data_IF_791779555535
#
_entry.id   IF_791779555535
#
_cell.length_a   1.000
_cell.length_b   1.000
_cell.length_c   1.000
_cell.angle_alpha   90.00
_cell.angle_beta   90.00
_cell.angle_gamma   90.00
#
_symmetry.space_group_name_H-M   'P 1'
#
loop_
_entity.id
_entity.type
_entity.pdbx_description
1 polymer ?
#
# COMPACT_ATOMS: atom_id res chain seq x y z
N UNK A 1 45.80 -44.11 18.44
CA UNK A 1 44.84 -43.25 17.42
C UNK A 1 45.93 -41.70 17.34
N UNK A 2 46.28 -41.11 16.26
CA UNK A 2 46.85 -40.26 15.82
C UNK A 2 46.93 -39.04 16.30
N UNK A 3 47.99 -38.73 16.94
CA UNK A 3 48.54 -37.10 17.61
C UNK A 3 47.59 -36.35 16.42
N UNK A 4 48.00 -36.55 14.92
CA UNK A 4 47.18 -35.48 13.77
C UNK A 4 45.75 -35.34 13.85
N UNK A 5 45.54 -36.69 14.24
CA UNK A 5 43.59 -36.80 14.59
C UNK A 5 43.31 -35.42 15.62
N UNK A 6 43.80 -36.02 16.88
CA UNK A 6 43.53 -35.15 17.92
C UNK A 6 43.91 -33.63 17.79
N UNK A 7 44.96 -33.07 17.08
CA UNK A 7 44.87 -31.86 16.50
C UNK A 7 43.57 -31.45 15.77
N UNK A 8 43.45 -31.76 14.45
CA UNK A 8 42.54 -31.64 13.61
C UNK A 8 41.15 -31.28 14.61
N UNK A 9 40.73 -32.47 15.29
CA UNK A 9 39.50 -32.29 16.40
C UNK A 9 39.59 -30.91 17.11
N UNK A 10 40.57 -30.64 17.91
CA UNK A 10 40.46 -29.54 18.41
C UNK A 10 40.83 -28.33 17.91
N UNK A 11 41.38 -28.47 16.94
CA UNK A 11 40.99 -26.85 15.42
C UNK A 11 39.20 -26.81 15.22
N UNK A 12 38.95 -28.02 14.85
CA UNK A 12 37.83 -27.96 14.20
C UNK A 12 36.90 -27.56 15.48
N UNK A 13 37.05 -28.34 16.49
CA UNK A 13 36.36 -27.65 18.19
C UNK A 13 36.44 -26.13 18.22
N UNK A 14 37.66 -25.67 17.83
CA UNK A 14 37.69 -24.21 18.54
C UNK A 14 37.23 -23.22 17.39
N UNK A 15 37.12 -23.98 15.68
CA UNK A 15 36.62 -23.06 14.98
C UNK A 15 34.58 -22.90 15.38
N UNK A 16 34.50 -24.16 15.35
CA UNK A 16 33.06 -24.34 15.97
C UNK A 16 32.58 -23.57 16.97
N UNK A 17 33.67 -23.75 17.69
CA UNK A 17 33.35 -22.57 19.16
C UNK A 17 33.32 -21.22 19.17
N UNK A 18 34.25 -20.40 17.91
CA UNK A 18 34.60 -19.37 17.28
C UNK A 18 33.51 -18.82 16.53
N UNK A 19 33.21 -19.72 15.05
CA UNK A 19 32.19 -19.21 14.25
C UNK A 19 30.91 -19.96 14.17
N UNK A 20 29.60 -19.67 13.12
CA UNK A 20 28.66 -20.10 13.40
C UNK A 20 28.65 -21.97 12.43
N UNK A 21 29.46 -22.74 13.13
CA UNK A 21 29.57 -23.87 12.43
C UNK A 21 29.43 -25.07 13.83
N UNK A 22 28.61 -26.36 12.94
CA UNK A 22 28.64 -27.49 13.76
C UNK A 22 29.32 -28.85 13.26
N UNK A 23 29.83 -28.96 13.88
CA UNK A 23 30.58 -30.33 13.64
C UNK A 23 29.62 -31.66 12.95
N UNK A 24 29.68 -31.96 12.04
CA UNK A 24 29.12 -33.40 11.81
C UNK A 24 29.74 -34.54 11.59
N UNK A 25 29.58 -35.62 12.28
CA UNK A 25 30.67 -37.26 11.76
C UNK A 25 29.81 -37.54 11.17
N UNK A 26 29.77 -37.42 10.14
CA UNK A 26 29.25 -38.79 8.94
C UNK A 26 30.24 -40.07 9.21
N UNK A 27 29.85 -41.48 8.85
CA UNK A 27 30.53 -42.65 9.10
C UNK A 27 30.14 -43.30 7.59
N UNK A 28 30.89 -43.47 6.39
CA UNK A 28 30.77 -43.96 5.59
C UNK A 28 31.39 -45.64 5.69
N UNK A 29 31.73 -46.13 3.96
CA UNK A 29 32.25 -47.36 3.98
C UNK A 29 34.15 -46.84 3.55
N UNK A 30 34.27 -45.56 3.45
CA UNK A 30 35.61 -45.04 3.73
C UNK A 30 35.92 -44.62 5.27
N UNK A 31 35.04 -44.85 5.89
CA UNK A 31 35.64 -44.05 7.33
C UNK A 31 34.78 -42.86 7.79
N UNK A 32 35.24 -42.11 9.08
CA UNK A 32 34.47 -41.06 9.46
C UNK A 32 34.83 -39.95 8.90
N UNK A 33 34.11 -39.09 8.01
CA UNK A 33 34.43 -37.83 7.51
C UNK A 33 33.50 -36.67 8.82
N UNK A 34 34.37 -35.84 8.73
CA UNK A 34 34.09 -34.55 9.69
C UNK A 34 34.03 -33.50 8.77
N UNK A 35 32.09 -32.81 8.75
CA UNK A 35 31.80 -31.58 7.90
C UNK A 35 31.51 -30.45 8.99
N UNK A 36 31.87 -29.44 8.41
CA UNK A 36 31.79 -27.86 9.31
C UNK A 36 30.13 -27.61 8.57
N UNK A 37 29.12 -27.20 9.27
CA UNK A 37 27.82 -27.09 8.51
C UNK A 37 28.04 -25.57 9.25
N UNK A 38 26.62 -24.20 8.50
CA UNK A 38 26.78 -23.01 9.16
C UNK A 38 25.57 -23.39 9.79
N UNK A 39 25.63 -23.28 11.36
CA UNK A 39 24.57 -23.58 12.24
C UNK A 39 23.72 -22.48 12.45
N UNK A 40 22.66 -22.49 10.99
CA UNK A 40 21.42 -21.24 11.17
C UNK A 40 20.40 -21.47 12.55
N UNK A 41 20.52 -22.62 13.17
CA UNK A 41 19.50 -23.04 14.38
C UNK A 41 19.81 -22.21 15.57
N UNK A 42 21.36 -22.23 15.94
CA UNK A 42 21.71 -21.62 17.13
C UNK A 42 21.70 -19.85 16.71
N UNK A 43 21.91 -19.24 15.63
CA UNK A 43 21.57 -17.83 15.67
C UNK A 43 19.91 -17.30 15.39
N UNK A 44 18.97 -18.69 15.50
CA UNK A 44 17.79 -18.61 15.62
C UNK A 44 17.33 -18.80 16.69
N UNK A 45 17.66 -19.30 17.87
CA UNK A 45 17.74 -19.54 19.23
C UNK A 45 18.06 -18.44 19.75
N UNK A 46 19.03 -18.14 19.76
CA UNK A 46 19.85 -16.95 20.15
C UNK A 46 19.03 -15.12 19.91
N UNK A 47 18.26 -15.53 18.90
CA UNK A 47 17.52 -14.05 18.57
C UNK A 47 15.54 -14.78 19.05
N UNK A 48 15.21 -15.37 19.63
CA UNK A 48 14.22 -16.59 19.89
C UNK A 48 14.43 -15.48 21.57
N UNK A 49 15.65 -15.96 22.32
CA UNK A 49 15.63 -15.44 23.69
C UNK A 49 15.94 -13.58 23.57
N UNK A 50 16.25 -13.24 22.57
CA UNK A 50 16.31 -11.84 22.83
C UNK A 50 14.81 -11.39 22.41
N UNK A 51 14.06 -11.89 21.39
CA UNK A 51 12.48 -11.49 21.83
C UNK A 51 12.03 -11.59 23.21
N UNK A 52 12.03 -13.04 23.72
CA UNK A 52 11.08 -13.37 24.63
C UNK A 52 11.59 -12.25 25.84
N UNK A 53 13.17 -11.67 26.14
CA UNK A 53 13.46 -10.44 27.16
C UNK A 53 12.85 -9.27 26.89
N UNK A 54 12.51 -8.93 25.77
CA UNK A 54 11.99 -7.79 24.98
C UNK A 54 10.81 -7.94 25.31
N UNK A 55 9.76 -8.79 25.50
CA UNK A 55 8.67 -9.18 25.94
C UNK A 55 8.03 -8.74 26.85
N UNK A 56 9.17 -8.63 28.09
CA UNK A 56 8.44 -8.59 29.23
C UNK A 56 8.56 -6.98 29.90
N UNK A 57 7.72 -6.88 31.00
CA UNK A 57 6.87 -5.38 31.16
C UNK A 57 8.48 -4.37 31.44
N UNK A 58 9.59 -4.45 32.24
CA UNK A 58 10.52 -4.32 33.21
C UNK A 58 11.40 -3.87 32.27
N UNK A 59 11.90 -2.41 32.85
CA UNK A 59 12.75 -1.64 32.34
C UNK A 59 14.45 -2.00 31.73
N UNK A 60 14.83 -0.58 31.41
CA UNK A 60 16.08 -0.98 30.59
C UNK A 60 17.15 -1.63 30.77
N UNK A 61 17.54 -2.14 31.72
CA UNK A 61 18.44 -3.36 31.97
C UNK A 61 18.12 -4.75 30.96
N UNK A 62 16.86 -5.14 30.89
CA UNK A 62 16.19 -6.25 29.76
C UNK A 62 16.23 -5.61 28.02
N UNK A 63 16.47 -4.29 28.11
CA UNK A 63 17.05 -3.73 26.22
C UNK A 63 18.37 -4.07 26.29
N UNK A 64 18.95 -4.05 27.68
CA UNK A 64 20.93 -4.06 27.27
C UNK A 64 21.27 -5.48 26.93
N UNK A 65 20.48 -6.50 27.96
CA UNK A 65 20.73 -8.37 27.43
C UNK A 65 20.21 -8.55 26.12
N UNK A 66 19.22 -7.86 26.30
CA UNK A 66 18.88 -8.14 24.51
C UNK A 66 19.64 -7.83 23.51
N UNK A 67 19.57 -6.32 23.77
CA UNK A 67 20.84 -5.82 22.88
C UNK A 67 22.42 -6.77 22.09
N UNK A 68 22.70 -7.42 23.76
CA UNK A 68 23.65 -8.36 23.60
C UNK A 68 23.14 -9.65 22.85
N UNK A 69 22.34 -10.25 22.63
CA UNK A 69 21.89 -11.42 21.95
C UNK A 69 21.88 -11.43 20.55
N UNK A 70 21.14 -9.90 20.44
CA UNK A 70 20.75 -9.30 19.25
C UNK A 70 22.37 -9.25 18.50
N UNK A 71 23.10 -8.61 19.03
CA UNK A 71 24.38 -8.44 18.44
C UNK A 71 25.02 -9.67 18.09
N UNK A 72 24.75 -10.96 19.03
CA UNK A 72 25.28 -12.22 19.14
C UNK A 72 24.79 -13.33 17.68
N UNK A 73 23.45 -12.74 17.83
CA UNK A 73 23.18 -13.51 16.63
C UNK A 73 23.22 -12.66 15.38
N UNK A 74 23.19 -11.39 15.14
CA UNK A 74 23.72 -10.26 13.92
C UNK A 74 24.90 -10.66 13.68
N UNK A 75 25.59 -11.09 14.32
CA UNK A 75 27.07 -11.50 14.12
C UNK A 75 27.35 -13.06 13.30
N UNK A 76 26.30 -13.71 14.22
CA UNK A 76 26.33 -15.22 13.50
C UNK A 76 25.46 -14.88 12.33
N UNK A 77 25.17 -13.62 11.41
CA UNK A 77 24.28 -13.73 10.08
C UNK A 77 22.59 -13.65 10.23
N UNK A 78 22.51 -13.79 10.93
CA UNK A 78 20.55 -13.68 11.45
C UNK A 78 19.94 -12.20 10.92
N UNK A 79 19.48 -12.64 9.59
CA UNK A 79 18.54 -11.18 9.12
C UNK A 79 17.84 -9.94 9.96
N UNK A 80 16.99 -10.79 10.74
CA UNK A 80 16.12 -10.25 11.63
C UNK A 80 16.66 -9.79 13.03
N UNK A 81 17.88 -10.29 13.42
CA UNK A 81 18.27 -9.81 14.57
C UNK A 81 19.87 -8.08 14.21
N UNK A 82 20.12 -8.75 12.89
CA UNK A 82 20.80 -7.82 11.92
C UNK A 82 19.89 -6.40 12.16
N UNK A 83 18.72 -6.45 11.87
CA UNK A 83 17.65 -5.16 11.24
C UNK A 83 17.28 -4.75 12.61
N UNK A 84 17.14 -5.47 13.70
CA UNK A 84 16.28 -5.58 15.47
C UNK A 84 17.39 -4.67 16.27
N UNK A 85 18.71 -5.18 15.89
CA UNK A 85 20.18 -4.29 16.42
C UNK A 85 20.37 -3.15 15.80
N UNK A 86 20.02 -3.08 14.69
CA UNK A 86 20.16 -1.57 13.67
C UNK A 86 19.19 -0.76 14.51
N UNK A 87 17.94 -1.33 14.32
CA UNK A 87 16.55 -0.57 15.35
C UNK A 87 17.11 0.04 16.91
N UNK A 88 17.62 -0.83 17.79
CA UNK A 88 18.18 -0.43 18.91
C UNK A 88 19.19 0.48 19.00
N UNK A 89 20.29 0.64 18.00
CA UNK A 89 21.15 1.59 17.86
C UNK A 89 20.79 3.07 17.39
N UNK A 90 19.52 2.78 16.60
CA UNK A 90 18.68 4.47 16.09
C UNK A 90 18.05 4.89 17.32
N UNK A 91 17.52 4.03 18.08
CA UNK A 91 16.57 3.90 18.95
C UNK A 91 17.20 4.52 20.48
N UNK A 92 18.38 3.86 20.73
CA UNK A 92 19.30 4.17 21.59
C UNK A 92 18.67 3.29 22.82
N UNK A 93 18.31 2.07 22.48
CA UNK A 93 17.17 1.19 23.59
C UNK A 93 18.47 -0.04 23.93
N UNK A 94 18.85 0.07 25.06
CA UNK A 94 19.86 -1.11 25.73
C UNK A 94 21.75 -0.76 24.65
N UNK A 95 21.85 -0.18 24.27
CA UNK A 95 22.75 0.46 23.37
C UNK A 95 22.92 2.10 23.48
N UNK A 96 23.84 2.73 23.74
CA UNK A 96 24.26 3.94 22.71
C UNK A 96 23.47 4.23 21.55
N UNK A 97 23.07 5.51 21.22
CA UNK A 97 22.96 6.30 19.78
C UNK A 97 23.98 5.64 18.94
N UNK A 98 23.78 5.21 17.84
CA UNK A 98 25.08 4.87 17.18
C UNK A 98 24.85 4.62 15.75
N UNK A 99 24.44 5.57 15.04
CA UNK A 99 24.21 5.89 13.93
C UNK A 99 24.82 4.76 12.89
N UNK A 100 25.52 5.33 12.58
CA UNK A 100 27.03 4.13 11.79
C UNK A 100 26.57 3.06 11.68
N UNK A 101 26.69 1.84 13.01
CA UNK A 101 26.81 0.96 13.45
C UNK A 101 25.07 0.83 12.60
N UNK A 102 24.13 1.50 13.43
CA UNK A 102 22.78 1.26 12.66
C UNK A 102 22.78 1.01 11.19
N UNK A 103 23.34 1.76 10.30
CA UNK A 103 23.44 1.83 9.25
C UNK A 103 24.14 0.46 8.56
N UNK A 104 25.16 0.15 9.55
CA UNK A 104 25.87 -1.18 9.05
C UNK A 104 25.09 -2.38 9.15
N UNK A 105 24.23 -2.60 10.21
CA UNK A 105 23.93 -3.92 10.25
C UNK A 105 21.91 -3.99 9.34
N UNK A 106 21.67 -2.54 9.46
CA UNK A 106 20.97 -2.51 8.40
C UNK A 106 21.06 -2.65 6.87
N UNK A 107 22.26 -2.45 6.59
CA UNK A 107 22.73 -2.69 5.33
C UNK A 107 23.10 -4.24 5.07
N UNK A 108 23.29 -5.25 6.12
CA UNK A 108 23.70 -6.42 6.09
C UNK A 108 22.33 -7.32 6.25
N UNK A 109 21.81 -6.55 7.02
CA UNK A 109 19.96 -7.57 6.88
C UNK A 109 19.19 -7.05 5.66
N UNK A 110 19.34 -6.10 4.92
CA UNK A 110 18.97 -5.53 3.44
C UNK A 110 19.40 -6.23 2.26
N UNK A 111 20.89 -6.69 2.34
CA UNK A 111 21.32 -7.43 1.14
C UNK A 111 21.24 -8.53 1.54
N UNK A 112 20.68 -9.36 2.74
CA UNK A 112 20.41 -10.65 2.81
C UNK A 112 18.71 -11.16 2.54
N UNK A 113 18.01 -9.59 1.64
CA UNK A 113 16.61 -9.90 1.19
C UNK A 113 15.45 -9.47 2.24
N UNK A 114 15.74 -9.09 3.75
CA UNK A 114 14.73 -8.35 4.63
C UNK A 114 14.14 -7.26 4.03
N UNK A 115 12.58 -7.53 3.82
CA UNK A 115 11.88 -6.07 3.08
C UNK A 115 11.92 -4.75 3.84
N UNK A 116 11.97 -5.23 5.12
CA UNK A 116 11.33 -4.18 6.13
C UNK A 116 12.98 -3.42 6.70
N UNK A 117 14.22 -4.22 6.21
CA UNK A 117 15.53 -3.47 6.31
C UNK A 117 15.71 -2.57 4.89
N UNK A 118 15.22 -3.34 4.04
CA UNK A 118 15.47 -2.84 2.27
C UNK A 118 14.12 -1.63 2.37
N UNK A 119 13.11 -1.07 3.08
CA UNK A 119 12.55 -0.16 2.93
C UNK A 119 13.46 0.84 4.06
N UNK A 120 13.32 0.51 5.21
CA UNK A 120 14.26 1.41 6.07
C UNK A 120 15.61 1.79 5.91
N UNK A 121 16.12 1.36 4.64
CA UNK A 121 17.46 1.69 4.27
C UNK A 121 17.31 2.57 2.94
N UNK A 122 16.25 2.71 2.36
CA UNK A 122 15.73 2.98 1.55
C UNK A 122 15.38 4.60 1.77
N UNK A 123 14.70 4.74 2.69
CA UNK A 123 14.30 5.85 3.37
C UNK A 123 15.45 6.19 4.24
N UNK A 124 16.17 6.38 4.42
CA UNK A 124 17.80 6.60 4.92
C UNK A 124 18.67 7.36 4.26
N UNK A 125 19.03 7.13 2.98
CA UNK A 125 19.33 7.45 1.67
C UNK A 125 18.16 8.28 1.15
N UNK A 126 17.11 7.96 1.32
CA UNK A 126 15.91 9.38 0.88
C UNK A 126 16.15 10.53 1.43
N UNK A 127 16.67 10.09 3.22
CA UNK A 127 16.17 11.73 4.01
C UNK A 127 17.68 12.06 4.11
N UNK A 128 18.61 11.77 3.33
CA UNK A 128 20.02 11.67 4.20
C UNK A 128 20.20 11.20 5.58
N UNK A 129 19.82 10.79 5.79
CA UNK A 129 19.75 10.59 7.36
C UNK A 129 20.75 9.63 8.27
N UNK A 130 21.88 9.77 8.48
CA UNK A 130 23.54 8.85 9.10
C UNK A 130 23.94 8.48 7.54
N UNK A 131 23.22 8.47 6.29
CA UNK A 131 24.04 8.43 5.23
C UNK A 131 24.15 9.54 4.27
N UNK A 132 24.95 9.62 3.66
CA UNK A 132 24.71 11.00 2.20
C UNK A 132 23.69 10.27 1.44
N UNK A 133 22.64 11.42 1.61
CA UNK A 133 21.51 11.70 0.71
C UNK A 133 22.32 11.21 -1.02
N UNK A 134 21.34 9.88 -1.29
CA UNK A 134 21.33 9.05 -2.22
C UNK A 134 20.01 8.78 -2.90
N UNK A 135 19.89 9.05 -3.76
CA UNK A 135 18.22 9.07 -4.54
C UNK A 135 18.34 7.57 -5.44
N UNK A 136 19.24 7.09 -5.70
CA UNK A 136 19.47 5.99 -6.88
C UNK A 136 19.42 4.98 -5.91
N UNK A 137 19.74 4.80 -4.97
CA UNK A 137 20.19 3.98 -4.10
C UNK A 137 19.01 4.10 -3.04
N UNK A 138 18.07 4.98 -2.88
CA UNK A 138 16.81 4.93 -2.42
C UNK A 138 15.84 4.80 -3.06
N UNK A 139 15.37 4.77 -4.22
CA UNK A 139 15.05 3.68 -5.12
C UNK A 139 15.24 2.50 -5.26
N UNK A 140 16.42 2.11 -5.46
CA UNK A 140 16.79 0.42 -5.47
C UNK A 140 16.14 0.08 -4.35
N UNK A 141 16.53 0.34 -3.05
CA UNK A 141 16.17 -0.69 -1.85
C UNK A 141 14.24 -0.21 -1.75
N UNK A 142 13.64 0.38 -2.15
CA UNK A 142 12.50 0.72 -1.58
C UNK A 142 11.88 0.23 -2.64
N UNK A 143 12.38 0.25 -3.89
CA UNK A 143 11.72 -0.83 -4.83
C UNK A 143 12.17 -2.41 -4.29
N UNK A 144 13.21 -2.91 -4.39
CA UNK A 144 13.22 -4.17 -3.88
C UNK A 144 12.45 -4.70 -3.20
N UNK A 145 12.12 -4.07 -1.42
CA UNK A 145 10.97 -3.73 -0.62
C UNK A 145 9.60 -4.01 -1.42
N UNK A 146 9.45 -3.01 -2.17
CA UNK A 146 8.21 -3.43 -2.58
C UNK A 146 7.30 -4.44 -3.34
N UNK A 147 8.71 -5.05 -4.26
CA UNK A 147 8.93 -6.08 -5.48
C UNK A 147 8.57 -7.49 -4.33
N UNK A 148 8.55 -6.83 -2.80
CA UNK A 148 8.31 -8.61 -2.28
C UNK A 148 7.09 -8.19 -1.56
N UNK A 149 6.10 -6.97 -2.20
CA UNK A 149 4.98 -7.07 -1.31
C UNK A 149 4.89 -6.38 -0.05
N UNK A 150 5.86 -5.30 0.39
CA UNK A 150 6.17 -4.38 1.22
C UNK A 150 4.67 -3.27 1.36
N UNK A 151 4.52 -3.58 1.99
CA UNK A 151 2.90 -1.58 1.91
C UNK A 151 3.87 -0.63 1.84
N UNK A 152 4.12 -0.26 2.71
CA UNK A 152 4.53 0.76 3.14
C UNK A 152 6.13 1.88 2.09
N UNK A 153 6.41 0.23 1.30
CA UNK A 153 6.93 0.58 0.36
C UNK A 153 6.48 1.09 -0.97
N UNK A 154 5.53 0.32 -1.35
CA UNK A 154 4.66 0.43 -2.50
C UNK A 154 4.28 2.04 -1.99
N UNK A 155 3.89 2.24 -0.52
CA UNK A 155 3.06 3.36 -0.55
C UNK A 155 3.84 4.66 -1.07
N UNK A 156 5.10 4.78 -0.22
CA UNK A 156 6.44 5.57 -1.02
C UNK A 156 6.27 5.34 -1.89
N UNK A 157 6.44 4.50 -3.35
CA UNK A 157 6.72 4.47 -4.20
C UNK A 157 5.36 5.36 -5.07
N UNK A 158 4.49 5.10 -4.56
CA UNK A 158 3.40 5.84 -5.11
C UNK A 158 3.28 7.08 -4.56
N UNK A 159 3.48 7.24 -3.61
CA UNK A 159 3.87 8.85 -3.70
C UNK A 159 4.45 9.94 -4.33
N UNK A 160 6.12 9.18 -4.54
CA UNK A 160 6.52 9.90 -5.17
C UNK A 160 6.61 9.96 -6.64
N UNK A 161 5.85 8.94 -7.18
CA UNK A 161 4.91 9.14 -8.78
C UNK A 161 3.71 9.86 -8.89
N UNK A 162 2.88 10.08 -7.52
CA UNK A 162 2.08 10.93 -7.19
C UNK A 162 2.20 12.60 -7.56
N UNK A 163 3.23 12.76 -6.70
CA UNK A 163 4.20 14.11 -7.09
C UNK A 163 4.44 14.84 -8.03
N UNK A 164 5.10 13.50 -9.27
CA UNK A 164 5.15 14.07 -10.60
C UNK A 164 3.88 14.37 -11.40
N UNK A 165 2.20 14.35 -10.95
CA UNK A 165 1.42 15.40 -11.58
C UNK A 165 0.49 14.69 -11.98
N UNK A 166 0.94 13.50 -12.94
CA UNK A 166 0.01 12.37 -13.56
C UNK A 166 -1.35 12.16 -13.10
N UNK A 167 -2.61 12.24 -13.44
CA UNK A 167 -3.38 11.96 -12.93
C UNK A 167 -4.22 11.11 -12.43
N UNK A 168 -3.73 9.57 -13.24
CA UNK A 168 -3.32 8.34 -12.36
C UNK A 168 -2.57 7.92 -11.51
N UNK A 169 -1.71 8.60 -11.59
CA UNK A 169 -0.82 7.91 -10.18
C UNK A 169 -1.49 8.76 -8.76
N UNK A 170 -1.92 9.98 -9.18
CA UNK A 170 -2.25 10.39 -7.96
C UNK A 170 -4.26 10.06 -7.17
N UNK A 171 -4.56 9.41 -8.35
CA UNK A 171 -5.69 8.58 -8.23
C UNK A 171 -5.32 7.54 -7.93
N UNK A 172 -4.39 6.50 -8.12
CA UNK A 172 -3.90 5.78 -7.03
C UNK A 172 -3.00 5.79 -5.42
N UNK A 173 -2.78 7.28 -5.47
CA UNK A 173 -2.54 7.44 -4.24
C UNK A 173 -3.32 7.86 -3.26
N UNK A 174 -4.20 8.74 -3.88
CA UNK A 174 -5.77 8.88 -3.44
C UNK A 174 -6.67 7.69 -2.34
N UNK A 175 -6.23 6.20 -3.27
CA UNK A 175 -6.93 5.23 -2.55
C UNK A 175 -5.76 4.61 -2.11
N UNK A 176 -4.56 4.74 -1.82
CA UNK A 176 -4.21 4.45 -0.73
C UNK A 176 -4.39 4.95 0.75
N UNK A 177 -4.67 6.28 0.38
CA UNK A 177 -4.86 6.88 1.37
C UNK A 177 -6.28 6.80 1.87
N UNK A 178 -7.10 6.39 1.23
CA UNK A 178 -8.64 5.79 1.36
C UNK A 178 -8.54 4.65 2.14
N UNK A 179 -7.60 3.53 1.86
CA UNK A 179 -8.10 2.54 2.47
C UNK A 179 -7.16 2.39 3.21
N UNK A 180 -6.27 3.36 3.77
CA UNK A 180 -5.21 2.90 4.57
C UNK A 180 -4.13 1.64 4.54
N UNK A 181 -3.51 1.69 2.96
CA UNK A 181 -2.90 0.34 2.56
C UNK A 181 -1.59 1.11 2.05
N UNK A 182 -0.74 0.31 3.38
CA UNK A 182 1.04 0.92 3.49
C UNK A 182 1.51 2.16 3.97
N UNK A 183 0.03 2.88 4.55
CA UNK A 183 -0.03 3.98 5.57
C UNK A 183 -1.30 4.31 6.35
N UNK A 184 -1.39 5.01 7.80
CA UNK A 184 -2.59 5.22 8.34
C UNK A 184 -3.76 5.59 7.17
N UNK A 185 -4.90 5.50 7.17
CA UNK A 185 -6.17 5.44 6.44
C UNK A 185 -6.53 7.62 6.73
N UNK A 186 -6.57 7.90 5.77
CA UNK A 186 -6.49 9.36 5.75
C UNK A 186 -7.59 10.17 4.79
N UNK A 187 -8.64 10.25 5.14
CA UNK A 187 -9.65 10.61 4.16
C UNK A 187 -9.71 12.40 3.42
N UNK A 188 -8.89 12.88 4.24
CA UNK A 188 -8.41 14.43 3.97
C UNK A 188 -7.12 14.38 3.13
N UNK A 189 -6.65 13.53 2.62
CA UNK A 189 -5.28 13.18 2.26
C UNK A 189 -5.97 12.80 1.03
N UNK A 190 -6.89 11.65 0.98
CA UNK A 190 -7.74 10.97 0.26
C UNK A 190 -8.26 11.86 -0.63
N UNK A 191 -8.92 12.60 -0.29
CA UNK A 191 -9.93 13.62 -0.85
C UNK A 191 -9.18 15.18 -1.19
N UNK A 192 -7.63 15.46 -0.96
CA UNK A 192 -6.85 16.11 -1.91
C UNK A 192 -5.97 15.38 -3.30
N UNK A 193 -5.96 14.27 -2.90
CA UNK A 193 -5.65 13.46 -3.86
C UNK A 193 -6.53 13.51 -5.26
N UNK A 194 -7.47 13.01 -4.89
CA UNK A 194 -8.75 12.65 -5.74
C UNK A 194 -9.04 14.06 -6.20
N UNK A 195 -8.90 15.28 -5.59
CA UNK A 195 -9.43 16.87 -6.03
C UNK A 195 -8.61 16.89 -7.14
N UNK A 196 -7.02 17.08 -7.00
CA UNK A 196 -5.88 17.13 -7.69
C UNK A 196 -6.04 15.90 -9.47
N UNK A 197 -6.23 14.69 -8.85
CA UNK A 197 -6.49 13.89 -10.41
C UNK A 197 -8.22 14.28 -10.73
N UNK A 198 -8.72 14.71 -10.44
CA UNK A 198 -10.35 14.98 -10.95
C UNK A 198 -10.19 16.37 -11.70
N UNK A 199 -9.48 17.49 -11.18
CA UNK A 199 -9.24 18.55 -11.82
C UNK A 199 -8.61 18.60 -13.31
N UNK A 200 -7.86 17.26 -13.30
CA UNK A 200 -7.26 17.00 -14.69
C UNK A 200 -7.79 16.28 -15.41
N UNK A 201 -9.50 15.55 -14.84
CA UNK A 201 -10.09 15.00 -16.10
C UNK A 201 -10.41 13.34 -15.54
N UNK A 202 -9.32 13.15 -14.75
CA UNK A 202 -9.38 11.59 -14.27
C UNK A 202 -11.49 11.03 -13.63
N UNK A 203 -12.06 11.03 -14.35
CA UNK A 203 -13.44 10.30 -14.36
C UNK A 203 -13.39 9.62 -12.99
N UNK A 204 -13.17 8.28 -12.82
CA UNK A 204 -12.69 7.80 -11.56
C UNK A 204 -12.74 8.83 -10.18
N UNK A 205 -11.60 9.35 -10.46
CA UNK A 205 -10.93 10.35 -9.24
C UNK A 205 -12.39 11.66 -9.48
N UNK A 206 -12.83 12.30 -10.41
CA UNK A 206 -14.18 12.93 -9.87
C UNK A 206 -15.28 12.24 -9.35
N UNK A 207 -15.62 10.74 -9.51
CA UNK A 207 -16.60 10.00 -8.98
C UNK A 207 -16.42 9.82 -7.19
N UNK A 208 -14.78 9.36 -6.92
CA UNK A 208 -14.63 8.97 -5.94
C UNK A 208 -14.68 10.15 -5.01
N UNK A 209 -14.50 11.53 -5.33
CA UNK A 209 -14.30 13.12 -4.45
C UNK A 209 -16.16 13.67 -4.25
N UNK A 210 -16.91 12.76 -5.47
CA UNK A 210 -17.70 13.24 -5.41
C UNK A 210 -19.20 12.30 -4.60
N UNK A 211 -18.56 10.93 -4.46
CA UNK A 211 -18.80 10.03 -3.05
C UNK A 211 -18.69 10.37 -1.85
N UNK A 212 -17.14 10.81 -1.70
CA UNK A 212 -17.04 11.63 -0.17
C UNK A 212 -17.85 12.90 -0.04
N UNK A 213 -17.87 13.79 -0.70
CA UNK A 213 -18.40 15.06 -0.29
C UNK A 213 -19.98 14.79 -0.19
N UNK A 214 -20.34 13.80 -0.33
CA UNK A 214 -22.01 13.23 -0.34
C UNK A 214 -22.16 12.88 0.69
N UNK A 215 -21.05 11.56 0.74
CA UNK A 215 -21.47 11.33 2.42
C UNK A 215 -20.93 11.71 3.58
N UNK A 216 -20.17 12.79 3.67
CA UNK A 216 -19.95 13.86 4.51
C UNK A 216 -19.71 12.93 5.47
N UNK A 217 -19.37 12.08 5.92
CA UNK A 217 -18.80 10.99 7.44
C UNK A 217 -17.67 11.05 7.77
N UNK A 218 -16.57 11.62 6.94
CA UNK A 218 -15.23 11.52 6.82
C UNK A 218 -14.27 12.74 6.28
N UNK A 219 -15.45 13.66 5.58
CA UNK A 219 -15.15 15.02 5.06
C UNK A 219 -16.15 15.67 5.19
N UNK A 220 -15.76 17.12 5.10
CA UNK A 220 -17.02 18.15 5.20
C UNK A 220 -18.35 18.00 3.95
N UNK A 221 -19.68 17.52 4.25
CA UNK A 221 -19.99 16.96 3.42
C UNK A 221 -20.80 18.46 2.34
N UNK A 222 -20.54 18.10 1.30
CA UNK A 222 -20.86 19.51 -0.26
C UNK A 222 -21.96 18.73 -1.00
N UNK A 223 -23.08 18.59 -0.91
CA UNK A 223 -23.88 18.23 -2.09
C UNK A 223 -23.77 18.84 -3.60
N UNK A 224 -23.99 20.17 -3.80
CA UNK A 224 -23.26 21.17 -4.53
C UNK A 224 -21.98 20.75 -5.14
N UNK A 225 -21.18 20.40 -4.52
CA UNK A 225 -19.70 20.31 -5.41
C UNK A 225 -20.25 18.82 -5.84
N UNK A 226 -20.68 17.96 -4.79
CA UNK A 226 -20.61 16.51 -4.99
C UNK A 226 -21.34 16.10 -6.29
N UNK A 227 -22.66 16.94 -6.88
CA UNK A 227 -23.41 17.06 -7.95
C UNK A 227 -22.66 17.36 -9.15
N UNK A 228 -21.71 18.61 -9.18
CA UNK A 228 -20.98 18.67 -10.09
C UNK A 228 -19.62 17.97 -10.42
N UNK A 229 -19.03 17.50 -9.68
CA UNK A 229 -18.23 16.33 -9.69
C UNK A 229 -18.55 15.01 -10.68
N UNK A 230 -20.16 14.61 -9.99
CA UNK A 230 -20.61 13.25 -10.24
C UNK A 230 -21.09 13.68 -11.75
N UNK A 231 -21.39 15.28 -11.96
CA UNK A 231 -21.73 15.82 -13.69
C UNK A 231 -20.41 16.00 -14.60
N UNK A 232 -19.48 15.96 -14.35
CA UNK A 232 -18.22 15.93 -14.86
C UNK A 232 -17.78 14.95 -15.06
N UNK A 233 -17.72 13.76 -14.33
CA UNK A 233 -17.88 12.28 -14.26
C UNK A 233 -18.44 11.62 -14.97
N UNK A 234 -20.24 11.87 -14.87
CA UNK A 234 -21.07 11.61 -16.07
C UNK A 234 -21.00 11.67 -17.39
N UNK A 235 -20.85 13.12 -17.64
CA UNK A 235 -19.88 13.73 -19.24
C UNK A 235 -19.24 12.45 -19.42
N UNK A 236 -18.26 12.10 -19.36
CA UNK A 236 -17.10 11.15 -19.44
C UNK A 236 -17.59 9.51 -19.44
N UNK A 237 -19.10 9.35 -19.67
CA UNK A 237 -19.71 7.92 -19.43
C UNK A 237 -19.57 6.79 -18.27
N UNK A 238 -19.12 7.23 -17.08
CA UNK A 238 -19.34 7.05 -16.19
C UNK A 238 -20.34 6.54 -15.27
N UNK A 239 -20.57 5.35 -15.46
CA UNK A 239 -22.19 4.73 -15.12
C UNK A 239 -22.50 5.07 -13.68
N UNK A 240 -21.56 5.05 -12.27
CA UNK A 240 -21.92 5.17 -11.42
C UNK A 240 -22.27 6.90 -11.23
N UNK A 241 -21.77 7.75 -11.55
CA UNK A 241 -21.88 8.93 -11.66
C UNK A 241 -22.99 9.42 -12.54
N UNK A 242 -23.38 8.87 -13.59
CA UNK A 242 -25.26 8.76 -14.45
C UNK A 242 -25.72 8.41 -13.33
N UNK A 243 -25.72 7.17 -12.93
CA UNK A 243 -26.77 7.16 -11.50
C UNK A 243 -26.81 7.93 -10.45
N UNK A 244 -25.47 8.37 -10.03
CA UNK A 244 -25.73 9.20 -8.83
C UNK A 244 -26.34 10.53 -9.20
N UNK A 245 -26.09 11.18 -9.89
CA UNK A 245 -26.37 12.39 -10.65
C UNK A 245 -28.16 12.19 -11.04
N UNK A 246 -28.57 11.06 -11.69
CA UNK A 246 -29.78 11.16 -11.66
C UNK A 246 -30.61 11.29 -10.23
N UNK A 247 -30.16 10.19 -9.39
CA UNK A 247 -30.60 10.53 -7.82
C UNK A 247 -30.59 11.45 -7.34
N UNK A 248 -29.61 12.43 -7.14
CA UNK A 248 -29.37 13.90 -6.83
C UNK A 248 -30.45 14.25 -7.59
N UNK A 249 -30.79 14.71 -8.91
CA UNK A 249 -32.13 15.78 -9.60
C UNK A 249 -33.28 14.76 -9.28
N UNK A 250 -33.24 13.43 -8.66
CA UNK A 250 -34.61 12.89 -8.73
C UNK A 250 -35.40 13.38 -6.86
N UNK A 251 -33.62 13.84 -6.17
CA UNK A 251 -34.32 14.10 -4.48
C UNK A 251 -34.34 15.71 -4.51
N UNK A 252 -33.76 16.37 -5.29
CA UNK A 252 -32.94 17.30 -5.36
C UNK A 252 -32.26 17.75 -4.59
N UNK A 253 -31.20 17.36 -3.92
CA UNK A 253 -30.18 17.30 -3.11
C UNK A 253 -28.67 17.58 -4.00
N UNK A 254 -28.37 19.01 -3.30
CA UNK A 254 -27.26 19.46 -3.97
C UNK A 254 -27.63 20.38 -5.55
N UNK A 255 -28.41 19.39 -6.22
CA UNK A 255 -29.41 20.28 -7.59
C UNK A 255 -30.69 20.43 -7.27
N UNK A 256 -31.45 21.61 -7.72
CA UNK A 256 -32.58 21.78 -7.81
C UNK A 256 -33.47 20.42 -8.21
N UNK A 257 -34.18 20.04 -7.80
CA UNK A 257 -34.86 18.70 -8.31
C UNK A 257 -36.05 18.23 -9.62
N UNK A 258 -35.38 17.96 -10.61
CA UNK A 258 -35.63 18.02 -11.98
C UNK A 258 -35.72 16.51 -12.25
N UNK A 259 -37.47 16.07 -11.92
CA UNK A 259 -37.36 14.98 -13.00
C UNK A 259 -37.15 14.24 -14.14
N UNK A 260 -37.33 15.71 -15.39
CA UNK A 260 -36.52 15.45 -16.72
C UNK A 260 -35.03 14.80 -16.93
N UNK A 261 -34.55 15.22 -16.08
CA UNK A 261 -32.94 15.66 -15.97
C UNK A 261 -32.84 13.88 -15.39
N UNK A 262 -33.01 13.91 -14.37
CA UNK A 262 -33.09 12.38 -13.51
C UNK A 262 -33.35 11.39 -14.06
N UNK A 263 -34.51 11.55 -15.06
CA UNK A 263 -34.89 10.84 -15.86
C UNK A 263 -33.61 10.29 -17.06
N UNK A 264 -33.11 11.64 -17.71
CA UNK A 264 -32.10 11.36 -18.92
C UNK A 264 -30.59 10.66 -18.02
N UNK A 265 -30.41 11.02 -17.06
CA UNK A 265 -28.96 10.41 -16.27
C UNK A 265 -29.42 9.33 -16.32
N UNK A 266 -30.27 9.11 -15.51
CA UNK A 266 -30.53 7.41 -15.35
C UNK A 266 -30.57 6.62 -16.02
N UNK A 267 -31.26 6.71 -17.44
CA UNK A 267 -31.42 6.46 -18.87
C UNK A 267 -29.93 5.93 -19.37
N UNK A 268 -29.32 7.10 -19.44
CA UNK A 268 -27.66 6.73 -19.94
C UNK A 268 -27.03 5.45 -19.02
N UNK A 269 -27.40 5.40 -18.20
CA UNK A 269 -26.95 4.21 -17.25
C UNK A 269 -27.63 2.87 -17.73
N UNK A 270 -28.86 3.36 -17.98
CA UNK A 270 -29.99 1.85 -18.10
C UNK A 270 -29.46 1.20 -19.46
N UNK A 271 -29.34 1.84 -20.53
CA UNK A 271 -28.82 1.64 -22.06
C UNK A 271 -28.22 0.69 -21.93
N UNK A 272 -26.98 1.15 -20.81
CA UNK A 272 -25.01 -0.12 -20.81
C UNK A 272 -25.46 -1.07 -20.04
N UNK A 273 -27.10 -1.58 -19.68
CA UNK A 273 -27.17 -2.77 -19.03
C UNK A 273 -27.34 -2.71 -17.50
N UNK A 274 -27.40 -1.47 -16.98
CA UNK A 274 -27.42 -1.82 -15.72
C UNK A 274 -28.64 -1.57 -14.90
N UNK A 275 -28.66 -2.87 -14.06
CA UNK A 275 -30.43 -2.96 -13.39
C UNK A 275 -30.58 -2.14 -12.67
N UNK A 276 -29.88 -1.65 -11.63
CA UNK A 276 -30.47 0.20 -10.77
C UNK A 276 -31.02 0.77 -11.60
N UNK A 277 -30.10 1.14 -12.30
CA UNK A 277 -30.76 2.22 -13.38
C UNK A 277 -31.73 2.10 -14.19
N UNK A 278 -32.43 1.10 -14.47
CA UNK A 278 -33.51 0.14 -15.21
C UNK A 278 -34.46 0.59 -14.31
N UNK A 279 -34.52 -0.16 -13.28
CA UNK A 279 -35.23 0.02 -12.03
C UNK A 279 -35.66 1.69 -11.91
N UNK A 280 -34.67 2.51 -11.61
CA UNK A 280 -35.12 4.30 -11.70
C UNK A 280 -35.95 4.80 -12.98
N UNK A 281 -35.29 4.60 -13.98
CA UNK A 281 -36.15 4.87 -15.16
C UNK A 281 -37.79 4.22 -14.83
N UNK A 282 -37.36 3.03 -14.41
CA UNK A 282 -39.17 2.71 -14.36
C UNK A 282 -40.18 3.61 -13.51
N UNK A 283 -39.49 3.50 -12.52
CA UNK A 283 -39.90 4.06 -11.51
C UNK A 283 -40.22 6.02 -11.38
N UNK A 284 -39.17 6.20 -12.24
CA UNK A 284 -39.28 7.80 -13.02
C UNK A 284 -40.70 7.79 -13.91
N UNK A 285 -40.71 6.81 -14.76
CA UNK A 285 -41.55 6.77 -15.77
C UNK A 285 -43.10 6.82 -15.21
N UNK A 286 -43.24 6.38 -14.05
CA UNK A 286 -44.66 6.35 -13.19
C UNK A 286 -45.14 7.42 -12.61
N UNK A 287 -44.04 8.49 -12.77
CA UNK A 287 -44.17 10.21 -12.32
C UNK A 287 -44.13 11.46 -13.01
N UNK A 288 -44.11 10.70 -14.35
CA UNK A 288 -44.26 11.89 -15.71
C UNK A 288 -45.52 11.96 -16.09
N UNK A 289 -45.69 12.81 -17.11
CA UNK A 289 -46.46 13.15 -18.22
C UNK A 289 -46.32 12.05 -19.52
N UNK A 290 -46.78 11.86 -20.08
CA UNK A 290 -46.61 11.90 -21.65
C UNK A 290 -45.56 12.98 -22.22
N UNK A 291 -45.33 14.24 -22.48
CA UNK A 291 -44.92 15.06 -22.76
C UNK A 291 -43.72 15.43 -22.01
N UNK A 292 -43.87 15.32 -20.86
CA UNK A 292 -42.64 15.43 -19.89
C UNK A 292 -41.40 14.04 -20.60
N UNK A 293 -41.74 13.08 -20.51
CA UNK A 293 -40.91 11.82 -20.88
C UNK A 293 -40.52 12.31 -22.41
N UNK A 294 -40.97 12.54 -23.09
CA UNK A 294 -40.81 12.72 -24.60
C UNK A 294 -39.73 13.65 -24.15
N UNK A 295 -40.11 14.99 -23.54
CA UNK A 295 -38.68 15.85 -23.42
C UNK A 295 -37.18 15.18 -22.89
N UNK A 296 -37.62 14.28 -21.88
CA UNK A 296 -36.87 13.51 -20.73
C UNK A 296 -36.15 12.71 -22.12
N UNK A 297 -36.80 11.97 -22.90
CA UNK A 297 -36.13 11.16 -23.81
C UNK A 297 -34.94 11.89 -25.01
N UNK A 298 -35.60 12.78 -25.08
CA UNK A 298 -35.19 13.43 -26.25
C UNK A 298 -33.64 14.06 -25.77
N UNK A 299 -33.48 14.61 -24.05
CA UNK A 299 -32.49 14.77 -23.63
C UNK A 299 -31.52 13.73 -23.04
N UNK A 300 -31.61 12.69 -23.21
CA UNK A 300 -31.20 11.50 -22.72
C UNK A 300 -30.44 11.45 -24.37
N UNK A 301 -31.11 11.36 -25.31
CA UNK A 301 -30.70 10.96 -26.61
C UNK A 301 -29.54 11.82 -27.12
N UNK A 302 -29.78 13.32 -26.62
CA UNK A 302 -28.92 14.20 -26.85
C UNK A 302 -27.54 13.99 -26.34
N UNK A 303 -27.67 13.62 -24.95
CA UNK A 303 -26.33 13.14 -24.14
C UNK A 303 -25.91 11.99 -24.66
N UNK A 304 -26.53 10.89 -24.54
CA UNK A 304 -25.81 10.28 -25.18
C UNK A 304 -25.10 9.82 -26.43
N UNK A 305 -25.85 10.75 -27.81
CA UNK A 305 -24.78 11.21 -28.54
C UNK A 305 -23.68 12.02 -28.87
N UNK A 306 -23.79 12.83 -27.40
CA UNK A 306 -22.63 13.75 -26.78
C UNK A 306 -21.43 12.50 -26.09
N UNK A 307 -21.72 11.43 -24.92
CA UNK A 307 -21.20 10.93 -24.91
C UNK A 307 -20.71 9.77 -25.58
N UNK A 308 -21.19 8.93 -26.05
CA UNK A 308 -21.40 7.72 -27.22
C UNK A 308 -21.09 8.00 -28.60
N UNK A 309 -20.83 8.75 -29.18
CA UNK A 309 -21.19 8.82 -30.46
C UNK A 309 -20.67 7.54 -31.01
N UNK A 310 -21.94 7.34 -32.03
CA UNK A 310 -21.99 6.56 -33.42
C UNK A 310 -22.83 5.38 -32.62
N UNK A 311 -23.05 5.06 -31.26
CA UNK A 311 -23.74 3.74 -30.52
C UNK A 311 -25.42 4.28 -30.70
N UNK A 312 -26.36 3.45 -31.29
CA UNK A 312 -27.71 4.00 -31.44
C UNK A 312 -27.92 3.50 -29.92
N UNK A 313 -29.50 4.53 -29.51
CA UNK A 313 -30.02 4.13 -28.48
C UNK A 313 -30.76 2.76 -28.87
N UNK A 314 -30.64 1.92 -27.84
CA UNK A 314 -31.67 1.01 -27.79
C UNK A 314 -32.93 1.17 -27.46
N UNK A 315 -33.36 1.14 -28.49
CA UNK A 315 -34.94 0.71 -28.26
C UNK A 315 -35.43 -0.13 -27.19
N UNK A 316 -36.07 -0.10 -26.43
CA UNK A 316 -36.58 -1.33 -25.68
C UNK A 316 -37.79 -1.30 -25.59
N UNK A 317 -38.76 -0.64 -26.81
CA UNK A 317 -40.27 -0.92 -26.96
C UNK A 317 -40.46 -2.20 -27.67
N UNK A 318 -39.28 -3.42 -27.92
CA UNK A 318 -39.64 -4.81 -27.72
C UNK A 318 -39.28 -5.60 -26.77
#
# INVERSE_FOLDING_TARGET
MNVSIKIILTILLTIAALHPFTLQAIEDSSGIRISLQQNKNRAEEVYQEALSIMGEPESGRNYSKAAELLRQAAEDGHAEAQYSLALRYLLGQGVPKEYNEAVKWLRAAAEQGLADAQYSLGLRYQLGQNVPLNNAEAKKWTQKAADQGHLAAKFNIAYRKALQGKADDQYKLARLYYTGKGEKQNFLEAAKWFAAAAKQGHADAQFSLAVMLNDGDKIKKDLTKAARWYQKAAEQGHTNAQINLGAMYAMGSGVPKNRIKAYAWTYLAASTGNAIAQRNCEYAVTRMTPGELDVARQIAAELQQKIYPGTPLRDKTQ
#
